data_IF_123201725225
#
_entry.id   IF_123201725225
#
_cell.length_a   1.000
_cell.length_b   1.000
_cell.length_c   1.000
_cell.angle_alpha   90.00
_cell.angle_beta   90.00
_cell.angle_gamma   90.00
#
_symmetry.space_group_name_H-M   'P 1'
#
loop_
_entity.id
_entity.type
_entity.pdbx_description
1 polymer ?
#
# COMPACT_ATOMS: atom_id res chain seq x y z
N UNK A 1 -30.00 2.19 -24.34
CA UNK A 1 -28.59 2.06 -23.09
C UNK A 1 -27.33 2.02 -23.73
N UNK A 2 -26.68 2.88 -23.18
CA UNK A 2 -25.34 3.45 -23.42
C UNK A 2 -24.42 2.19 -22.84
N UNK A 3 -24.39 1.25 -23.70
CA UNK A 3 -23.04 0.06 -23.16
C UNK A 3 -22.17 0.44 -23.20
N UNK A 4 -21.62 0.05 -21.83
CA UNK A 4 -20.18 0.72 -22.00
C UNK A 4 -19.75 -1.01 -22.15
N UNK A 5 -18.60 -0.58 -22.49
CA UNK A 5 -18.09 -1.53 -23.77
C UNK A 5 -17.31 -2.61 -22.49
N UNK A 6 -17.29 -3.83 -22.38
CA UNK A 6 -16.77 -5.12 -21.72
C UNK A 6 -15.37 -4.76 -21.48
N UNK A 7 -14.32 -4.19 -22.82
CA UNK A 7 -13.11 -4.43 -22.47
C UNK A 7 -12.64 -2.92 -21.51
N UNK A 8 -13.79 -2.16 -21.35
CA UNK A 8 -13.51 -0.77 -20.45
C UNK A 8 -13.56 -1.48 -18.93
N UNK A 9 -14.28 -2.36 -18.89
CA UNK A 9 -15.01 -2.95 -17.38
C UNK A 9 -13.94 -3.88 -16.73
N UNK A 10 -13.16 -4.86 -17.60
CA UNK A 10 -12.65 -5.53 -17.49
C UNK A 10 -10.40 -4.93 -17.15
N UNK A 11 -10.68 -3.74 -17.96
CA UNK A 11 -9.83 -2.81 -17.66
C UNK A 11 -10.09 -2.40 -16.05
N UNK A 12 -11.23 -1.65 -16.09
CA UNK A 12 -11.69 -0.97 -14.62
C UNK A 12 -11.35 -1.61 -13.73
N UNK A 13 -11.93 -3.29 -13.00
CA UNK A 13 -11.92 -4.10 -12.46
C UNK A 13 -10.04 -4.39 -11.97
N UNK A 14 -9.35 -4.03 -12.92
CA UNK A 14 -7.73 -4.53 -12.87
C UNK A 14 -7.06 -3.43 -11.44
N UNK A 15 -7.91 -2.14 -11.84
CA UNK A 15 -7.30 -0.87 -11.09
C UNK A 15 -8.03 -0.90 -9.86
N UNK A 16 -9.55 -1.47 -9.80
CA UNK A 16 -10.63 -1.50 -8.60
C UNK A 16 -10.76 -2.78 -7.23
N UNK A 17 -9.60 -3.53 -7.22
CA UNK A 17 -9.46 -4.75 -6.65
C UNK A 17 -10.51 -4.37 -5.16
N UNK A 18 -10.26 -2.91 -4.61
CA UNK A 18 -11.31 -3.24 -3.66
C UNK A 18 -12.78 -2.87 -4.14
N UNK A 19 -13.16 -2.13 -5.05
CA UNK A 19 -14.40 -2.11 -5.39
C UNK A 19 -15.35 -3.49 -6.10
N UNK A 20 -14.46 -4.33 -6.28
CA UNK A 20 -15.05 -5.55 -6.90
C UNK A 20 -15.85 -6.40 -6.41
N UNK A 21 -16.42 -6.20 -5.15
CA UNK A 21 -17.14 -6.88 -4.76
C UNK A 21 -18.14 -5.88 -4.66
N UNK A 22 -18.39 -4.42 -4.81
CA UNK A 22 -19.74 -3.69 -5.19
C UNK A 22 -20.03 -4.16 -6.42
N UNK A 23 -19.00 -4.58 -7.46
CA UNK A 23 -19.46 -4.46 -8.68
C UNK A 23 -20.43 -6.00 -8.58
N UNK A 24 -19.90 -7.00 -7.77
CA UNK A 24 -20.85 -8.44 -7.95
C UNK A 24 -22.22 -8.22 -8.05
N UNK A 25 -22.45 -7.05 -7.20
CA UNK A 25 -23.80 -6.96 -6.84
C UNK A 25 -24.84 -5.92 -8.68
N UNK A 26 -23.85 -5.35 -9.39
CA UNK A 26 -24.62 -5.20 -10.40
C UNK A 26 -24.80 -6.39 -11.34
N UNK A 27 -26.34 -6.41 -12.41
CA UNK A 27 -27.23 -7.17 -13.06
C UNK A 27 -26.27 -7.76 -14.56
N UNK A 28 -26.39 -8.93 -14.80
CA UNK A 28 -26.11 -9.29 -15.78
C UNK A 28 -24.82 -9.51 -16.23
N UNK A 29 -24.40 -9.06 -17.43
CA UNK A 29 -23.07 -9.25 -17.72
C UNK A 29 -21.76 -8.02 -16.79
N UNK A 30 -22.33 -7.45 -16.18
CA UNK A 30 -21.02 -6.90 -15.24
C UNK A 30 -21.08 -7.69 -13.93
N UNK A 31 -22.14 -8.33 -13.46
CA UNK A 31 -22.20 -9.19 -12.26
C UNK A 31 -20.62 -10.65 -12.46
N UNK A 32 -21.47 -11.23 -13.95
CA UNK A 32 -20.50 -12.37 -14.14
C UNK A 32 -18.63 -11.53 -14.15
N UNK A 33 -18.56 -10.62 -14.92
CA UNK A 33 -16.86 -10.58 -15.15
C UNK A 33 -16.42 -10.21 -13.76
N UNK A 34 -17.19 -9.32 -12.81
CA UNK A 34 -17.15 -9.30 -11.54
C UNK A 34 -16.65 -10.44 -10.58
N UNK A 35 -17.41 -11.61 -10.62
CA UNK A 35 -17.17 -12.81 -10.00
C UNK A 35 -16.38 -13.64 -10.66
N UNK A 36 -16.41 -13.43 -11.98
CA UNK A 36 -15.13 -14.43 -12.66
C UNK A 36 -13.78 -13.68 -12.02
N UNK A 37 -13.64 -12.30 -12.22
CA UNK A 37 -12.51 -12.01 -11.44
C UNK A 37 -12.14 -12.35 -10.32
N UNK A 38 -12.95 -12.44 -9.50
CA UNK A 38 -13.05 -12.45 -7.43
C UNK A 38 -12.89 -13.92 -7.81
N UNK A 39 -13.11 -15.24 -8.47
CA UNK A 39 -12.60 -16.22 -7.97
C UNK A 39 -11.41 -16.47 -9.03
N UNK A 40 -10.93 -15.86 -10.42
CA UNK A 40 -10.19 -16.19 -11.01
C UNK A 40 -9.17 -15.69 -10.99
N UNK A 41 -8.71 -14.00 -9.68
CA UNK A 41 -7.98 -13.59 -9.84
C UNK A 41 -6.86 -13.76 -8.82
N UNK A 42 -5.46 -13.38 -9.55
CA UNK A 42 -4.36 -14.10 -8.57
C UNK A 42 -3.10 -13.06 -8.63
N UNK A 43 -2.08 -13.23 -7.99
CA UNK A 43 -1.45 -12.72 -8.05
C UNK A 43 0.25 -13.29 -8.03
N UNK A 44 0.97 -12.71 -8.79
CA UNK A 44 2.56 -13.66 -8.77
C UNK A 44 3.51 -13.16 -7.53
N UNK A 45 4.15 -13.51 -6.76
CA UNK A 45 5.28 -13.52 -6.05
C UNK A 45 6.37 -14.19 -6.35
N UNK A 46 7.65 -13.48 -6.54
CA UNK A 46 8.43 -13.65 -6.84
C UNK A 46 9.63 -13.32 -5.84
N UNK A 47 10.59 -13.89 -5.01
CA UNK A 47 11.45 -13.46 -3.77
C UNK A 47 12.74 -13.91 -4.65
N UNK A 48 13.43 -12.66 -4.04
CA UNK A 48 14.80 -12.32 -5.21
C UNK A 48 15.95 -12.24 -3.79
N UNK A 49 16.78 -13.08 -3.82
CA UNK A 49 18.60 -12.62 -3.05
C UNK A 49 19.59 -13.24 -3.96
N UNK A 50 20.28 -12.59 -3.11
CA UNK A 50 21.30 -12.43 -3.88
C UNK A 50 21.34 -13.10 -5.94
N UNK A 51 20.76 -12.11 -6.46
CA UNK A 51 20.45 -12.73 -7.68
C UNK A 51 19.79 -13.80 -7.98
N UNK A 52 19.18 -14.71 -7.34
CA UNK A 52 18.43 -15.62 -7.92
C UNK A 52 17.01 -15.86 -7.07
N UNK A 53 16.34 -16.40 -7.81
CA UNK A 53 15.23 -16.58 -7.12
C UNK A 53 15.19 -17.62 -6.00
N UNK A 54 14.56 -17.27 -5.09
CA UNK A 54 14.34 -18.42 -3.65
C UNK A 54 13.27 -18.65 -3.66
N UNK A 55 11.58 -18.00 -4.37
CA UNK A 55 10.80 -18.16 -3.63
C UNK A 55 9.63 -17.89 -5.08
N UNK A 56 9.22 -18.71 -5.47
CA UNK A 56 7.93 -17.93 -6.38
C UNK A 56 6.15 -19.27 -6.22
N UNK A 57 5.73 -17.75 -6.32
CA UNK A 57 4.16 -18.55 -5.59
C UNK A 57 3.27 -17.67 -6.67
N UNK A 58 2.18 -18.41 -6.86
CA UNK A 58 0.88 -17.39 -6.97
C UNK A 58 -0.21 -17.44 -5.83
N UNK A 59 -0.63 -16.53 -5.67
CA UNK A 59 -1.66 -16.43 -4.80
C UNK A 59 -2.74 -16.13 -5.08
N UNK A 60 -4.10 -16.68 -4.77
CA UNK A 60 -5.55 -16.27 -5.19
C UNK A 60 -5.66 -14.74 -4.32
N UNK A 61 -6.71 -13.77 -4.50
CA UNK A 61 -7.20 -13.31 -3.99
C UNK A 61 -7.42 -12.69 -2.67
N UNK A 62 -7.09 -13.82 -1.91
CA UNK A 62 -7.39 -14.35 -0.28
C UNK A 62 -5.86 -14.38 0.37
N UNK A 63 -5.01 -14.65 -0.39
CA UNK A 63 -3.75 -14.83 -0.39
C UNK A 63 -3.52 -16.06 -0.08
N UNK A 64 -4.43 -17.26 -0.73
CA UNK A 64 -4.24 -18.66 -0.48
C UNK A 64 -3.00 -18.86 -1.68
N UNK A 65 -2.26 -19.98 -0.85
CA UNK A 65 -1.50 -20.69 -2.81
C UNK A 65 -2.62 -21.11 -3.59
N UNK A 66 -2.53 -20.50 -4.65
CA UNK A 66 -3.20 -21.37 -6.03
C UNK A 66 -2.92 -23.39 -6.40
N UNK A 67 -3.26 -23.80 -5.70
CA UNK A 67 -3.37 -24.87 -5.82
C UNK A 67 -3.88 -26.00 -6.93
N UNK A 68 -4.82 -25.53 -7.51
CA UNK A 68 -5.06 -25.66 -9.27
C UNK A 68 -5.54 -25.19 -10.20
N UNK A 69 -5.07 -26.18 -11.27
CA UNK A 69 -4.95 -25.28 -12.88
C UNK A 69 -4.43 -24.39 -13.25
N UNK A 70 -4.10 -23.84 -14.41
CA UNK A 70 -3.06 -23.14 -15.02
C UNK A 70 -3.99 -21.77 -14.68
N UNK A 71 -2.94 -20.51 -13.78
CA UNK A 71 -3.69 -19.25 -13.65
C UNK A 71 -3.50 -18.72 -15.21
N UNK A 72 -4.73 -17.93 -15.37
CA UNK A 72 -5.24 -17.74 -16.54
C UNK A 72 -4.11 -15.95 -16.45
N UNK A 73 -3.63 -15.55 -17.63
CA UNK A 73 -2.62 -14.02 -17.15
C UNK A 73 -3.83 -12.92 -17.28
N UNK A 74 -4.99 -12.93 -18.41
CA UNK A 74 -5.87 -12.11 -18.04
C UNK A 74 -6.78 -11.56 -16.38
N UNK A 75 -6.52 -12.80 -15.35
CA UNK A 75 -6.87 -12.34 -14.23
C UNK A 75 -5.61 -12.07 -13.36
N UNK A 76 -4.48 -11.93 -14.10
CA UNK A 76 -3.64 -11.36 -13.24
C UNK A 76 -3.77 -10.38 -12.79
N UNK A 77 -3.52 -10.06 -11.41
CA UNK A 77 -3.56 -8.57 -10.78
C UNK A 77 -2.43 -7.86 -10.93
N UNK A 78 -1.81 -8.28 -9.97
CA UNK A 78 -0.25 -7.96 -9.88
C UNK A 78 0.66 -9.00 -9.65
N UNK A 79 1.86 -8.37 -10.20
CA UNK A 79 3.20 -9.32 -10.34
C UNK A 79 3.79 -8.10 -8.99
N UNK A 80 4.41 -9.56 -7.58
CA UNK A 80 5.22 -8.64 -6.83
C UNK A 80 6.57 -9.21 -7.14
N UNK A 81 7.68 -8.59 -6.68
CA UNK A 81 8.94 -8.57 -6.62
C UNK A 81 9.94 -8.16 -5.03
N UNK A 82 10.16 -9.30 -4.76
CA UNK A 82 10.05 -9.63 -3.03
C UNK A 82 11.68 -9.26 -3.29
N UNK A 83 12.60 -8.23 -3.04
CA UNK A 83 13.37 -8.11 -3.11
C UNK A 83 14.34 -8.39 -1.44
N UNK A 84 15.00 -9.16 -1.22
CA UNK A 84 16.07 -9.28 0.15
C UNK A 84 17.21 -8.93 -0.45
N UNK A 85 18.26 -8.88 0.06
CA UNK A 85 19.86 -8.91 -0.23
C UNK A 85 20.15 -9.08 -1.29
N UNK A 86 20.86 -7.66 -2.19
CA UNK A 86 21.39 -8.05 -3.68
C UNK A 86 21.97 -6.55 -3.75
N UNK A 87 23.42 -7.23 -3.97
CA UNK A 87 24.32 -6.80 -3.81
C UNK A 87 25.23 -5.79 -4.99
N UNK A 88 26.18 -5.49 -5.53
CA UNK A 88 27.09 -5.19 -6.99
C UNK A 88 27.51 -6.64 -7.43
N UNK A 89 27.86 -7.39 -6.73
CA UNK A 89 28.66 -8.69 -6.60
C UNK A 89 27.45 -9.91 -7.40
N UNK A 90 25.97 -9.56 -7.32
CA UNK A 90 25.03 -10.16 -7.42
C UNK A 90 24.56 -10.14 -9.07
N UNK A 91 24.48 -11.30 -9.59
CA UNK A 91 24.20 -11.41 -11.63
C UNK A 91 22.51 -10.84 -11.51
N UNK A 92 22.49 -9.46 -12.38
CA UNK A 92 21.23 -9.30 -12.25
C UNK A 92 20.34 -10.14 -13.60
N UNK A 93 19.42 -11.25 -13.49
CA UNK A 93 18.97 -12.14 -14.32
C UNK A 93 17.89 -11.22 -14.80
N UNK A 94 18.73 -10.35 -16.22
CA UNK A 94 17.60 -9.42 -17.22
C UNK A 94 16.58 -10.44 -17.74
N UNK A 95 17.05 -11.65 -18.52
CA UNK A 95 15.62 -12.11 -19.07
C UNK A 95 14.78 -12.71 -18.10
N UNK A 96 14.69 -13.07 -17.04
CA UNK A 96 13.68 -13.40 -16.25
C UNK A 96 13.24 -11.95 -15.89
N UNK A 97 13.66 -11.00 -15.58
CA UNK A 97 12.14 -9.59 -15.07
C UNK A 97 11.73 -9.16 -16.47
N UNK A 98 12.71 -9.41 -17.63
CA UNK A 98 11.99 -8.89 -18.78
C UNK A 98 10.55 -9.55 -18.86
N UNK A 99 10.32 -10.74 -18.99
CA UNK A 99 9.59 -11.39 -18.94
C UNK A 99 8.03 -11.07 -17.58
N UNK A 100 8.73 -10.72 -16.28
CA UNK A 100 7.99 -10.15 -15.33
C UNK A 100 7.41 -8.51 -15.81
N UNK A 101 8.05 -7.70 -16.71
CA UNK A 101 7.62 -6.53 -17.15
C UNK A 101 6.57 -6.80 -17.98
N UNK A 102 6.84 -7.80 -18.90
CA UNK A 102 5.77 -7.99 -19.90
C UNK A 102 4.42 -8.42 -19.48
N UNK A 103 4.16 -8.72 -17.87
CA UNK A 103 3.08 -9.00 -17.34
C UNK A 103 1.71 -8.07 -17.47
N UNK A 104 0.57 -8.34 -17.55
CA UNK A 104 -0.66 -7.43 -18.04
C UNK A 104 -1.05 -7.14 -16.92
N UNK A 105 -0.22 -7.37 -15.23
CA UNK A 105 -1.14 -6.87 -14.33
C UNK A 105 0.12 -5.89 -13.52
N UNK A 106 -0.39 -5.03 -12.59
CA UNK A 106 0.07 -3.68 -11.85
C UNK A 106 1.92 -4.84 -11.40
N UNK A 107 3.08 -4.14 -11.81
CA UNK A 107 4.29 -4.31 -11.32
C UNK A 107 4.29 -3.25 -10.06
N UNK A 108 4.71 -4.26 -8.78
CA UNK A 108 5.03 -4.34 -7.77
C UNK A 108 5.63 -4.79 -6.90
N UNK A 109 6.83 -3.98 -6.20
CA UNK A 109 7.98 -4.35 -5.63
C UNK A 109 8.13 -4.09 -4.08
N UNK A 110 8.57 -4.91 -3.23
CA UNK A 110 8.82 -4.92 -1.85
C UNK A 110 10.00 -5.23 -1.46
N UNK A 111 10.46 -4.02 -0.69
CA UNK A 111 12.35 -3.73 -0.30
C UNK A 111 12.00 -4.51 0.98
N UNK A 112 12.65 -5.83 1.24
CA UNK A 112 13.06 -6.34 2.61
C UNK A 112 14.38 -6.77 3.30
N UNK A 113 15.12 -5.82 2.52
CA UNK A 113 16.71 -5.52 2.82
C UNK A 113 16.97 -4.27 2.48
N UNK A 114 17.58 -3.53 3.53
CA UNK A 114 18.21 -2.61 3.22
C UNK A 114 19.59 -2.37 2.52
N UNK A 115 20.15 -3.66 2.13
CA UNK A 115 21.33 -4.12 0.90
C UNK A 115 20.88 -4.29 -0.84
N UNK A 116 21.35 -2.91 -1.52
CA UNK A 116 20.78 -3.09 -2.54
C UNK A 116 22.11 -2.66 -2.96
N UNK A 117 22.58 -3.16 -4.07
CA UNK A 117 23.69 -2.87 -4.81
C UNK A 117 23.28 -1.84 -5.86
N UNK A 118 24.41 -1.17 -6.44
CA UNK A 118 24.23 0.65 -7.64
C UNK A 118 23.42 -0.02 -8.40
N UNK A 119 23.89 -1.17 -9.01
CA UNK A 119 23.65 -2.05 -10.27
C UNK A 119 22.23 -2.38 -10.01
N UNK A 120 21.77 -2.86 -8.56
CA UNK A 120 20.59 -3.29 -9.12
C UNK A 120 19.37 -2.04 -8.72
N UNK A 121 19.92 -1.27 -8.01
CA UNK A 121 19.01 0.43 -8.20
C UNK A 121 19.04 0.45 -9.75
N UNK A 122 20.01 0.89 -10.12
CA UNK A 122 19.55 1.37 -11.72
C UNK A 122 18.84 0.48 -12.25
N UNK A 123 19.05 -0.81 -12.34
CA UNK A 123 18.39 -1.91 -13.25
C UNK A 123 16.69 -1.88 -12.54
N UNK A 124 16.27 -1.59 -11.41
CA UNK A 124 14.83 -1.15 -11.08
C UNK A 124 14.31 0.35 -11.50
N UNK A 125 15.70 0.84 -11.16
CA UNK A 125 14.94 2.36 -11.51
C UNK A 125 14.88 2.47 -12.89
N UNK A 126 15.21 1.34 -13.55
CA UNK A 126 14.77 1.30 -15.30
C UNK A 126 13.03 0.94 -15.27
N UNK A 127 12.53 0.42 -14.70
CA UNK A 127 10.99 -0.67 -14.75
C UNK A 127 10.33 0.59 -15.26
N UNK A 128 10.07 0.52 -15.91
CA UNK A 128 9.14 1.02 -16.59
C UNK A 128 7.40 1.36 -16.29
N UNK A 129 7.01 -0.18 -15.81
CA UNK A 129 6.05 -0.49 -15.24
C UNK A 129 5.85 -0.62 -13.93
N UNK A 130 6.80 -0.26 -13.21
CA UNK A 130 6.74 -0.29 -11.86
C UNK A 130 6.08 0.63 -11.19
N UNK A 131 4.44 0.42 -10.22
CA UNK A 131 3.78 1.72 -10.09
C UNK A 131 3.45 1.83 -8.81
N UNK A 132 4.26 0.03 -7.78
CA UNK A 132 3.77 0.12 -6.18
C UNK A 132 5.06 -0.33 -5.97
N UNK A 133 5.16 0.70 -4.92
CA UNK A 133 6.98 0.01 -4.32
C UNK A 133 6.13 0.26 -2.47
N UNK A 134 6.73 -0.95 -1.73
CA UNK A 134 6.62 -1.67 0.08
C UNK A 134 8.07 -1.13 0.18
N UNK A 135 8.31 -0.89 1.43
CA UNK A 135 9.34 -0.60 2.12
C UNK A 135 8.80 -1.09 3.17
N UNK A 136 9.75 -2.54 3.42
CA UNK A 136 9.54 -3.50 5.08
C UNK A 136 10.43 -3.45 6.02
N UNK A 137 11.70 -2.91 4.94
CA UNK A 137 12.85 -2.43 6.24
C UNK A 137 12.67 -0.79 6.82
N UNK A 138 14.08 -0.34 7.38
CA UNK A 138 14.87 0.97 7.65
C UNK A 138 15.30 1.32 6.04
N UNK A 139 14.71 3.13 5.98
CA UNK A 139 15.27 3.45 4.75
C UNK A 139 16.98 3.91 4.76
N UNK A 140 17.62 2.89 4.64
CA UNK A 140 19.10 2.80 4.73
C UNK A 140 19.42 3.70 3.25
N UNK A 141 20.99 4.23 3.10
CA UNK A 141 21.38 4.98 2.04
C UNK A 141 21.22 4.56 0.63
N UNK A 142 21.24 2.91 0.60
CA UNK A 142 20.71 2.43 -0.90
C UNK A 142 19.72 2.79 -1.35
N UNK A 143 18.81 2.37 -0.26
CA UNK A 143 16.85 2.67 -0.56
C UNK A 143 16.96 3.74 -0.65
N UNK A 144 17.17 4.49 0.23
CA UNK A 144 17.09 6.21 0.00
C UNK A 144 17.43 6.70 -1.42
N UNK A 145 18.51 6.25 -2.05
CA UNK A 145 19.00 6.50 -3.38
C UNK A 145 17.70 5.78 -4.47
N UNK A 146 17.30 4.64 -3.88
CA UNK A 146 16.43 4.37 -5.09
C UNK A 146 15.49 4.85 -5.36
N UNK A 147 14.47 5.15 -4.12
CA UNK A 147 13.47 5.92 -3.62
C UNK A 147 13.62 7.34 -4.47
N UNK A 148 14.95 8.18 -4.11
CA UNK A 148 14.86 9.75 -5.32
C UNK A 148 15.11 8.97 -6.67
N UNK A 149 15.68 8.27 -7.03
CA UNK A 149 15.17 7.97 -8.67
C UNK A 149 13.71 7.50 -8.70
N UNK A 150 12.80 6.91 -8.11
CA UNK A 150 12.18 6.70 -8.57
C UNK A 150 11.15 7.64 -8.46
N UNK A 151 11.43 8.92 -7.66
CA UNK A 151 10.51 10.03 -7.58
C UNK A 151 11.06 11.20 -8.97
N UNK A 152 12.52 10.73 -9.01
CA UNK A 152 12.71 11.85 -10.31
C UNK A 152 11.56 11.03 -11.91
N UNK A 153 11.74 9.69 -11.80
CA UNK A 153 11.28 8.98 -12.51
C UNK A 153 9.93 9.00 -12.73
N UNK A 154 8.66 9.59 -11.81
CA UNK A 154 7.35 10.08 -11.78
C UNK A 154 6.32 8.61 -11.97
N UNK A 155 6.64 7.69 -11.56
CA UNK A 155 5.95 6.17 -12.31
C UNK A 155 5.17 5.72 -11.21
N UNK A 156 5.76 5.72 -9.78
CA UNK A 156 5.03 5.09 -8.75
C UNK A 156 3.75 5.86 -8.29
N UNK A 157 2.90 5.22 -8.64
CA UNK A 157 1.39 5.59 -8.16
C UNK A 157 1.08 5.25 -6.63
N UNK A 158 1.56 4.20 -5.84
CA UNK A 158 1.13 3.68 -4.31
C UNK A 158 2.95 3.59 -3.59
N UNK A 159 3.03 4.35 -2.87
CA UNK A 159 4.05 3.69 -1.85
C UNK A 159 3.39 3.39 -0.18
N UNK A 160 4.20 2.47 0.38
CA UNK A 160 3.60 1.81 1.31
C UNK A 160 5.11 1.67 1.89
N UNK A 161 5.37 2.32 3.91
CA UNK A 161 6.43 2.05 4.52
C UNK A 161 6.10 1.74 5.71
N UNK A 162 6.78 0.52 6.20
CA UNK A 162 6.40 -0.22 7.38
C UNK A 162 7.99 0.64 8.29
N UNK A 163 8.79 1.10 8.10
CA UNK A 163 9.26 1.75 8.79
C UNK A 163 8.66 2.38 10.22
N UNK A 164 9.10 2.19 11.50
CA UNK A 164 8.82 3.42 12.17
C UNK A 164 9.41 4.40 12.52
N UNK A 165 10.64 4.46 11.61
CA UNK A 165 11.81 5.85 12.17
C UNK A 165 11.62 6.48 10.76
N UNK A 166 11.27 7.89 10.52
CA UNK A 166 11.53 8.63 9.25
C UNK A 166 12.89 9.61 10.17
N UNK A 167 13.27 9.88 9.17
CA UNK A 167 14.81 11.24 9.12
C UNK A 167 13.78 12.24 8.40
N UNK A 168 14.74 13.60 8.56
CA UNK A 168 13.72 14.67 7.33
C UNK A 168 14.08 14.71 6.04
N UNK A 169 15.32 13.65 5.59
CA UNK A 169 15.32 12.95 4.75
C UNK A 169 14.06 12.58 3.82
N UNK A 170 13.75 11.19 4.82
CA UNK A 170 12.74 10.48 4.43
C UNK A 170 11.67 11.05 4.20
N UNK A 171 10.99 12.34 5.21
CA UNK A 171 10.04 12.59 5.49
C UNK A 171 10.31 13.76 4.08
N UNK A 172 11.15 13.93 3.30
CA UNK A 172 11.21 15.05 2.12
C UNK A 172 10.84 14.24 0.65
N UNK A 173 11.61 12.73 1.38
CA UNK A 173 11.19 11.85 -0.53
C UNK A 173 9.65 11.47 -0.10
N UNK A 174 9.09 11.45 0.96
CA UNK A 174 7.64 11.20 0.99
C UNK A 174 6.58 12.28 0.62
N UNK A 175 7.23 13.64 0.79
CA UNK A 175 6.66 14.55 0.38
C UNK A 175 6.35 14.76 -1.14
N UNK A 176 7.71 14.65 -1.81
CA UNK A 176 8.40 14.68 -2.96
C UNK A 176 7.09 13.87 -3.82
N UNK A 177 7.40 12.64 -3.45
CA UNK A 177 5.99 11.62 -3.47
C UNK A 177 4.58 12.35 -3.75
N UNK A 178 4.34 12.92 -2.56
CA UNK A 178 3.25 13.15 -2.58
C UNK A 178 2.50 14.56 -3.90
N UNK A 179 3.80 15.07 -3.86
CA UNK A 179 3.50 16.56 -5.13
C UNK A 179 3.49 15.58 -6.50
N UNK A 180 3.80 14.50 -6.61
CA UNK A 180 3.29 14.36 -8.63
C UNK A 180 2.23 14.08 -8.84
N UNK A 181 1.77 14.80 -9.74
CA UNK A 181 0.49 14.08 -10.17
C UNK A 181 -0.06 12.87 -10.48
N UNK A 182 0.86 11.62 -11.12
CA UNK A 182 0.51 10.29 -10.92
C UNK A 182 0.57 9.69 -9.55
N UNK A 183 1.02 10.24 -8.70
CA UNK A 183 1.12 9.57 -7.13
C UNK A 183 -0.25 9.35 -6.64
N UNK A 184 -1.07 8.56 -5.99
CA UNK A 184 -2.55 8.18 -5.81
C UNK A 184 -2.03 7.77 -4.08
N UNK A 185 -1.54 6.76 -3.75
CA UNK A 185 -1.80 6.24 -2.41
C UNK A 185 -0.41 5.90 -1.58
N UNK A 186 -0.58 6.62 -0.53
CA UNK A 186 0.45 6.41 0.38
C UNK A 186 -0.18 6.19 1.80
N UNK A 187 0.69 4.99 1.87
CA UNK A 187 0.25 3.72 3.55
C UNK A 187 1.24 3.52 4.00
N UNK A 188 0.97 3.68 5.44
CA UNK A 188 1.96 4.24 6.74
C UNK A 188 1.85 3.18 7.76
N UNK A 189 2.27 2.22 7.51
CA UNK A 189 2.04 0.83 8.77
C UNK A 189 2.65 1.64 10.16
N UNK A 190 3.25 2.82 10.10
CA UNK A 190 3.61 3.31 11.35
C UNK A 190 3.60 4.45 11.28
N UNK A 191 2.77 5.31 12.90
CA UNK A 191 3.06 6.88 12.89
C UNK A 191 4.38 7.54 13.14
N UNK A 192 4.53 8.40 12.48
CA UNK A 192 5.46 9.30 12.99
C UNK A 192 4.86 10.63 12.63
N UNK A 193 4.72 11.45 14.05
CA UNK A 193 4.14 12.91 13.83
C UNK A 193 4.48 13.70 13.12
N UNK A 194 6.13 13.74 13.10
CA UNK A 194 6.43 14.70 12.30
C UNK A 194 6.61 14.65 10.76
N UNK A 195 5.80 13.67 10.22
CA UNK A 195 5.93 13.46 9.15
C UNK A 195 3.87 13.43 8.65
N UNK A 196 3.48 12.81 9.87
CA UNK A 196 1.89 13.45 9.78
C UNK A 196 1.94 15.42 9.75
N UNK A 197 2.56 15.89 10.63
CA UNK A 197 2.53 17.18 10.14
C UNK A 197 2.79 17.55 8.82
N UNK A 198 3.77 17.40 8.28
CA UNK A 198 4.04 18.05 7.19
C UNK A 198 3.17 17.48 6.08
N UNK A 199 2.72 16.63 6.01
CA UNK A 199 1.54 16.23 5.50
C UNK A 199 0.36 17.10 5.79
N UNK A 200 -0.15 17.03 7.04
CA UNK A 200 -0.93 17.91 7.20
C UNK A 200 -0.59 19.54 6.91
N UNK A 201 0.44 20.20 7.21
CA UNK A 201 1.06 21.42 6.53
C UNK A 201 0.70 21.63 4.81
N UNK A 202 0.97 20.50 4.35
CA UNK A 202 0.91 21.04 2.97
C UNK A 202 -0.63 20.68 2.46
N UNK A 203 -1.18 20.09 3.43
CA UNK A 203 -3.22 20.05 3.14
C UNK A 203 -3.56 21.78 3.58
N UNK A 204 -2.89 22.42 4.83
CA UNK A 204 -3.48 23.06 4.79
C UNK A 204 -3.22 24.81 4.06
N UNK A 205 -2.21 24.57 3.35
CA UNK A 205 -1.61 25.26 2.16
C UNK A 205 -2.67 25.05 1.21
N UNK A 206 -3.93 24.47 0.51
CA UNK A 206 -4.85 24.24 -0.38
C UNK A 206 -3.94 23.43 -1.38
N UNK A 207 -2.60 22.74 -1.32
CA UNK A 207 -2.14 22.29 -2.29
C UNK A 207 -2.58 21.50 -3.02
N UNK A 208 -2.84 22.35 -4.31
CA UNK A 208 -3.61 21.14 -5.41
C UNK A 208 -3.00 19.96 -5.64
N UNK A 209 -1.92 19.51 -5.61
CA UNK A 209 -1.29 18.73 -5.71
C UNK A 209 -1.40 17.30 -4.70
N UNK A 210 -2.40 17.66 -3.66
CA UNK A 210 -2.82 16.88 -3.13
C UNK A 210 -4.02 16.47 -3.36
N UNK A 211 -4.85 16.57 -4.23
CA UNK A 211 -6.02 16.58 -4.90
C UNK A 211 -6.32 15.27 -5.55
N UNK A 212 -7.16 14.21 -4.94
CA UNK A 212 -7.25 13.16 -5.45
C UNK A 212 -6.53 11.83 -4.87
N UNK A 213 -5.91 11.81 -3.93
CA UNK A 213 -4.62 11.21 -3.44
C UNK A 213 -5.38 10.47 -1.66
N UNK A 214 -4.71 8.99 -1.62
CA UNK A 214 -4.91 8.66 -0.70
C UNK A 214 -4.33 8.51 0.88
N UNK A 215 -4.19 8.67 1.73
CA UNK A 215 -3.07 8.54 2.92
C UNK A 215 -3.58 7.58 4.09
N UNK A 216 -2.92 6.76 4.30
CA UNK A 216 -3.72 5.64 5.12
C UNK A 216 -2.78 5.37 6.01
N UNK A 217 -2.79 5.26 7.66
CA UNK A 217 -2.23 5.13 8.31
C UNK A 217 -2.59 3.96 8.92
N UNK A 218 -1.59 3.20 8.74
CA UNK A 218 -2.70 0.99 9.11
C UNK A 218 -1.53 1.39 10.70
N UNK A 219 -2.62 0.32 11.52
CA UNK A 219 -2.08 0.55 12.76
C UNK A 219 -1.38 1.29 13.80
N UNK A 220 -2.40 2.36 13.38
CA UNK A 220 -2.07 3.65 14.38
C UNK A 220 -3.94 4.48 14.53
N UNK A 221 -3.91 4.88 15.45
CA UNK A 221 -4.95 5.87 16.13
C UNK A 221 -4.08 7.31 16.59
N UNK A 222 -4.39 8.51 15.56
CA UNK A 222 -3.90 9.63 15.79
C UNK A 222 -4.24 10.26 17.53
N UNK A 223 -3.21 10.42 17.61
CA UNK A 223 -3.57 10.70 19.48
C UNK A 223 -4.28 12.59 19.41
N UNK A 224 -3.70 13.26 18.38
CA UNK A 224 -4.54 14.55 18.45
C UNK A 224 -6.17 14.17 17.79
N UNK A 225 -6.89 14.48 18.74
CA UNK A 225 -8.65 14.53 18.68
C UNK A 225 -9.12 13.02 18.06
N UNK A 226 -8.57 11.74 19.13
CA UNK A 226 -9.86 11.03 18.86
C UNK A 226 -10.52 10.28 20.19
N UNK A 227 -10.63 11.50 21.05
CA UNK A 227 -11.42 11.11 21.98
C UNK A 227 -12.80 11.88 21.32
N UNK A 228 -13.85 11.53 20.95
CA UNK A 228 -15.42 11.51 20.91
C UNK A 228 -16.22 12.13 19.55
N UNK A 229 -15.90 11.77 18.45
CA UNK A 229 -16.98 12.39 17.40
C UNK A 229 -17.07 11.16 16.60
N UNK A 230 -18.46 11.41 15.91
CA UNK A 230 -19.07 10.79 15.05
C UNK A 230 -19.60 12.13 13.91
N UNK A 231 -19.14 12.42 12.61
CA UNK A 231 -19.07 13.12 11.95
C UNK A 231 -20.32 13.17 10.88
N UNK A 232 -21.43 14.53 11.36
CA UNK A 232 -22.03 14.27 10.65
C UNK A 232 -22.17 16.03 9.98
N UNK A 233 -23.07 16.00 8.87
CA UNK A 233 -23.20 17.52 8.19
C UNK A 233 -24.44 17.85 8.40
N UNK A 234 -24.58 18.94 8.57
CA UNK A 234 -25.93 19.75 9.32
C UNK A 234 -26.08 20.55 7.45
N UNK A 235 -25.43 20.97 6.98
CA UNK A 235 -25.19 21.70 5.91
C UNK A 235 -24.39 21.80 4.66
N UNK A 236 -24.42 22.39 3.71
CA UNK A 236 -23.36 22.56 3.00
C UNK A 236 -21.96 23.39 3.29
N UNK A 237 -22.01 24.06 4.39
CA UNK A 237 -20.88 25.21 4.90
C UNK A 237 -21.06 24.69 6.59
N UNK A 238 -21.28 23.54 6.99
CA UNK A 238 -21.02 22.97 8.81
C UNK A 238 -20.93 21.92 8.69
N UNK A 239 -20.14 21.45 9.64
CA UNK A 239 -19.64 19.88 10.11
C UNK A 239 -20.09 19.88 11.63
N UNK A 240 -20.92 18.65 12.16
CA UNK A 240 -20.80 18.91 13.26
C UNK A 240 -20.61 17.79 13.91
N UNK A 241 -19.99 17.46 14.80
CA UNK A 241 -19.32 16.53 15.83
C UNK A 241 -19.62 15.48 17.15
N UNK A 242 -20.02 14.46 17.09
CA UNK A 242 -21.15 13.44 18.11
C UNK A 242 -20.67 12.16 18.71
N UNK A 243 -20.53 12.32 19.51
CA UNK A 243 -19.65 11.23 20.48
C UNK A 243 -20.49 9.62 20.91
N UNK A 244 -19.38 8.72 20.44
CA UNK A 244 -20.17 7.33 21.27
C UNK A 244 -19.02 6.61 21.29
N UNK A 245 -19.37 5.67 22.55
CA UNK A 245 -18.13 5.17 23.04
C UNK A 245 -17.52 3.40 22.56
N UNK A 246 -16.22 2.83 22.59
CA UNK A 246 -15.64 2.10 21.79
C UNK A 246 -15.38 0.69 22.14
N UNK A 247 -15.37 -0.40 21.22
CA UNK A 247 -14.53 -1.94 21.48
C UNK A 247 -13.18 -1.75 20.17
N UNK A 248 -12.87 -2.93 19.83
CA UNK A 248 -11.64 -3.29 20.01
C UNK A 248 -10.99 -2.91 17.92
N UNK A 249 -9.63 -2.71 17.46
CA UNK A 249 -9.57 -2.71 16.11
C UNK A 249 -10.07 -1.92 15.33
N UNK A 250 -9.18 -0.73 15.04
CA UNK A 250 -9.58 0.36 13.73
C UNK A 250 -8.61 0.92 13.24
N UNK A 251 -8.61 1.04 11.55
CA UNK A 251 -8.11 1.75 10.89
C UNK A 251 -8.71 2.50 10.42
N UNK A 252 -7.50 3.63 10.16
CA UNK A 252 -8.27 5.45 9.78
C UNK A 252 -7.73 5.05 8.44
N UNK A 253 -8.31 5.29 7.12
CA UNK A 253 -8.38 5.92 5.60
C UNK A 253 -9.12 7.32 5.49
N UNK A 254 -7.85 7.89 4.93
CA UNK A 254 -8.23 9.61 4.75
C UNK A 254 -8.46 9.28 3.62
N UNK A 255 -9.53 9.26 2.17
CA UNK A 255 -9.37 9.88 1.01
C UNK A 255 -9.64 11.40 0.46
N UNK A 256 -8.64 11.50 -0.07
CA UNK A 256 -8.75 13.24 -0.75
C UNK A 256 -9.40 13.77 -1.80
N UNK A 257 -10.36 13.10 -1.87
CA UNK A 257 -11.33 13.57 -3.05
C UNK A 257 -12.59 14.64 -2.39
N UNK A 258 -12.83 15.26 -1.05
CA UNK A 258 -13.89 15.54 -0.74
C UNK A 258 -14.26 14.66 0.63
N UNK A 259 -14.04 14.94 1.78
CA UNK A 259 -13.88 14.03 3.08
C UNK A 259 -14.73 13.22 3.36
N UNK A 260 -14.09 11.77 2.79
CA UNK A 260 -15.15 10.96 3.55
C UNK A 260 -13.90 9.80 4.18
N UNK A 261 -14.14 9.99 5.89
CA UNK A 261 -13.26 8.50 6.24
C UNK A 261 -14.30 7.61 6.52
N UNK A 262 -13.70 6.60 5.93
CA UNK A 262 -13.85 5.07 5.58
C UNK A 262 -13.33 4.42 6.87
N UNK A 263 -14.51 4.19 7.81
CA UNK A 263 -13.88 3.16 9.13
C UNK A 263 -14.34 1.84 8.92
N UNK A 264 -13.50 0.92 8.53
CA UNK A 264 -13.88 -0.33 8.27
C UNK A 264 -13.06 -1.27 9.25
N UNK A 265 -14.68 -1.64 10.04
CA UNK A 265 -14.27 -2.58 11.45
C UNK A 265 -14.54 -4.26 10.51
N UNK A 266 -13.60 -4.99 10.03
CA UNK A 266 -13.16 -6.17 9.80
C UNK A 266 -12.99 -7.10 11.41
N UNK A 267 -14.26 -7.93 11.62
CA UNK A 267 -14.18 -9.18 12.71
C UNK A 267 -13.92 -9.74 11.40
N UNK A 268 -12.37 -10.82 11.60
CA UNK A 268 -11.92 -12.51 11.13
C UNK A 268 -11.72 -12.89 12.39
N UNK A 269 -12.47 -13.03 12.88
CA UNK A 269 -12.61 -14.61 13.98
C UNK A 269 -11.71 -15.33 13.06
N UNK A 270 -10.44 -15.69 13.07
CA UNK A 270 -9.13 -16.39 12.74
C UNK A 270 -8.68 -16.78 13.68
N UNK A 271 -8.40 -18.24 14.53
CA UNK A 271 -7.36 -18.97 15.09
C UNK A 271 -6.19 -18.41 14.11
N UNK A 272 -4.87 -17.49 15.26
CA UNK A 272 -3.80 -17.55 14.87
C UNK A 272 -2.81 -18.57 15.73
N UNK A 273 -2.73 -19.76 15.81
CA UNK A 273 -1.73 -20.32 15.96
C UNK A 273 -0.20 -19.85 15.56
N UNK A 274 0.55 -19.52 16.75
CA UNK A 274 2.25 -20.35 16.92
C UNK A 274 3.08 -19.15 15.86
N UNK A 275 3.57 -18.07 16.46
CA UNK A 275 4.65 -18.59 17.13
C UNK A 275 5.10 -16.97 16.51
N UNK A 276 5.80 -16.05 17.42
CA UNK A 276 6.58 -15.05 17.89
C UNK A 276 6.64 -14.81 19.05
N UNK A 277 7.84 -15.39 19.57
CA UNK A 277 8.63 -14.94 21.21
C UNK A 277 8.30 -13.49 21.06
N UNK A 278 7.74 -13.10 22.78
CA UNK A 278 8.49 -12.13 23.89
C UNK A 278 9.17 -11.05 23.25
N UNK A 279 8.19 -9.79 23.90
CA UNK A 279 8.61 -8.89 24.51
C UNK A 279 7.78 -8.69 25.69
N UNK A 280 8.71 -9.21 26.60
CA UNK A 280 8.37 -8.57 28.11
C UNK A 280 8.09 -7.47 28.63
N UNK A 281 7.36 -6.77 28.39
CA UNK A 281 6.96 -5.30 29.63
C UNK A 281 6.99 -5.53 31.10
N UNK A 282 8.02 -5.24 31.76
CA UNK A 282 7.55 -5.14 33.30
C UNK A 282 7.31 -3.79 33.27
N UNK A 283 6.08 -3.88 33.92
CA UNK A 283 5.40 -2.52 34.32
C UNK A 283 5.89 -2.59 36.04
N UNK A 284 6.80 -1.56 36.49
CA UNK A 284 7.02 -0.98 37.62
C UNK A 284 6.23 0.22 37.65
N UNK A 285 5.28 0.83 38.87
CA UNK A 285 4.64 1.65 38.77
C UNK A 285 5.03 2.40 40.12
N UNK A 286 5.27 3.33 40.01
CA UNK A 286 6.13 4.59 40.75
C UNK A 286 5.43 5.95 40.59
N UNK A 287 4.26 6.04 41.19
CA UNK A 287 3.63 7.01 42.12
C UNK A 287 4.56 8.71 42.06
N UNK A 288 4.51 10.00 41.46
CA UNK A 288 4.86 11.26 41.85
C UNK A 288 3.32 11.96 42.20
N UNK A 289 3.63 12.04 43.00
CA UNK A 289 2.54 13.36 43.84
C UNK A 289 3.23 14.58 43.56
N UNK A 290 2.56 15.91 43.05
CA UNK A 290 2.92 17.03 43.13
C UNK A 290 2.95 17.85 44.84
N UNK A 291 3.79 18.47 44.77
CA UNK A 291 3.90 19.58 45.69
C UNK A 291 4.36 20.59 44.90
#
# INVERSE_FOLDING_TARGET
>A
MNQIPALFIEHLIKFFDDEVDELVHLSGYYSRIAQDYQEKSHFDHVGVFKGKIIESVTRDRHGNTFLSGVPLIKYQQSFFVIMYENTDEDRINKALFSKMQESSGMLAMTLNSGKLGKNWINYISSWKTLNRVSVMTEISPPIHRLLNNLVCNSRVITISFHSTVFTFLDIGIVIDFLKQPQFRTLRLYSFCPTLYDSIWSLWYMDDPGLRGKEIEFLGYFPPHDLNNFLISRKDEKTIMFTMFPLSTSAYSRFIVKKLTIHFEFHYSGANWDDDYHSIMLLYDSTTLRFS
#
